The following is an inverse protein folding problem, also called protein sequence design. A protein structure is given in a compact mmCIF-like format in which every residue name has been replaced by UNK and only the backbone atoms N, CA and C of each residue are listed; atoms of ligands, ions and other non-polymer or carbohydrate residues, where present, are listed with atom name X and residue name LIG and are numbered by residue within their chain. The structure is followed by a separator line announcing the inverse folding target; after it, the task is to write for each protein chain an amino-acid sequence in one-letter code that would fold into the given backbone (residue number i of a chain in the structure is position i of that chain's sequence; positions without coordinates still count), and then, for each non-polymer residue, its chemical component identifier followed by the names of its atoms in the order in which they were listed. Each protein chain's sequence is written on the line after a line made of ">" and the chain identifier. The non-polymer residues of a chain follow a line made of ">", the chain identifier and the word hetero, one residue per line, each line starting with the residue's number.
data_IF_450392356977
#
_entry.id   IF_450392356977
#
_cell.length_a   1.000
_cell.length_b   1.000
_cell.length_c   1.000
_cell.angle_alpha   90.00
_cell.angle_beta   90.00
_cell.angle_gamma   90.00
#
_symmetry.space_group_name_H-M   'P 1'
#
loop_
_entity.id
_entity.type
_entity.pdbx_description
1 polymer ?
#
# COMPACT_ATOMS: atom_id res chain seq x y z
N UNK A 1 -16.96 2.42 22.90
CA UNK A 1 -15.99 3.41 22.34
C UNK A 1 -15.78 3.02 21.20
N UNK A 2 -16.31 4.03 20.27
CA UNK A 2 -16.13 4.03 18.47
C UNK A 2 -14.38 4.54 18.24
N UNK A 3 -13.88 3.91 17.69
CA UNK A 3 -12.62 3.94 16.96
C UNK A 3 -12.67 3.88 15.41
N UNK A 4 -12.03 4.97 15.09
CA UNK A 4 -11.87 5.15 13.66
C UNK A 4 -10.98 4.33 12.65
N UNK A 5 -10.98 3.29 12.19
CA UNK A 5 -10.05 3.15 10.63
C UNK A 5 -10.49 3.38 9.24
N UNK A 6 -9.23 4.49 9.22
CA UNK A 6 -9.41 4.78 7.59
C UNK A 6 -8.77 3.72 6.60
N UNK A 7 -9.79 3.35 5.36
CA UNK A 7 -9.40 2.80 4.46
C UNK A 7 -8.43 3.19 3.65
N UNK A 8 -7.51 4.21 4.23
CA UNK A 8 -6.40 4.27 3.47
C UNK A 8 -5.28 3.96 3.51
N UNK A 9 -3.96 3.97 2.57
CA UNK A 9 -2.92 3.36 2.59
C UNK A 9 -2.84 2.05 3.30
N UNK A 10 -2.13 2.28 4.05
CA UNK A 10 -1.12 0.09 4.56
C UNK A 10 -2.68 -0.11 4.98
N UNK A 11 -3.99 0.31 4.95
CA UNK A 11 -4.66 -0.41 5.41
C UNK A 11 -5.37 -2.02 4.56
N UNK A 12 -4.95 -1.69 3.61
CA UNK A 12 -5.24 -3.24 2.66
C UNK A 12 -4.57 -4.56 3.03
N UNK A 13 -3.29 -3.68 4.01
CA UNK A 13 -2.70 -5.03 4.29
C UNK A 13 -2.39 -5.23 5.76
N UNK A 14 -2.63 -4.27 6.61
CA UNK A 14 -2.77 -4.41 8.53
C UNK A 14 -4.13 -4.35 9.00
N UNK A 15 -5.13 -4.07 7.92
CA UNK A 15 -6.26 -4.06 8.77
C UNK A 15 -7.13 -5.16 9.21
N UNK A 16 -6.33 -6.90 9.09
CA UNK A 16 -7.33 -7.62 10.05
C UNK A 16 -6.61 -7.43 11.16
N UNK A 17 -5.16 -7.24 11.18
CA UNK A 17 -4.13 -7.02 12.76
C UNK A 17 -5.35 -5.80 13.67
N UNK A 18 -5.60 -4.73 12.60
CA UNK A 18 -5.56 -3.46 13.84
C UNK A 18 -7.52 -3.67 13.99
N UNK A 19 -8.30 -3.88 13.24
CA UNK A 19 -9.41 -4.18 13.28
C UNK A 19 -9.63 -5.33 14.69
N UNK A 20 -9.07 -6.24 14.61
CA UNK A 20 -9.30 -7.65 15.34
C UNK A 20 -8.67 -6.73 16.73
N UNK A 21 -7.55 -5.96 16.77
CA UNK A 21 -6.88 -5.81 18.06
C UNK A 21 -7.75 -5.25 19.15
N UNK A 22 -8.68 -4.13 18.02
CA UNK A 22 -9.38 -2.66 19.29
C UNK A 22 -10.57 -3.55 18.97
N UNK A 23 -11.60 -4.22 18.14
CA UNK A 23 -12.72 -5.27 18.80
C UNK A 23 -12.37 -6.56 19.80
N UNK A 24 -11.54 -6.73 19.84
CA UNK A 24 -11.19 -7.53 21.55
C UNK A 24 -11.01 -7.12 22.46
N UNK A 25 -10.35 -5.59 22.37
CA UNK A 25 -10.19 -4.66 23.48
C UNK A 25 -11.65 -4.26 24.01
N UNK A 26 -12.65 -4.02 23.02
CA UNK A 26 -14.36 -4.09 23.23
C UNK A 26 -14.82 -2.64 22.70
N UNK A 27 -13.85 -2.11 21.43
CA UNK A 27 -13.92 -0.97 21.00
C UNK A 27 -15.00 -1.52 19.40
N UNK A 28 -15.73 -0.82 19.31
CA UNK A 28 -16.99 -0.43 18.18
C UNK A 28 -16.20 0.00 16.86
N UNK A 29 -15.61 -0.75 15.77
CA UNK A 29 -14.92 -0.24 14.37
C UNK A 29 -16.10 0.34 13.70
N UNK A 30 -15.34 1.55 13.28
CA UNK A 30 -15.74 2.13 12.17
C UNK A 30 -14.91 2.72 11.24
N UNK A 31 -14.68 1.82 9.95
CA UNK A 31 -14.53 2.22 8.55
C UNK A 31 -14.85 3.34 8.12
N UNK A 32 -14.37 3.87 6.99
CA UNK A 32 -14.64 4.60 5.74
C UNK A 32 -14.94 3.78 4.41
N UNK A 33 -15.49 4.24 3.77
CA UNK A 33 -16.42 3.78 2.96
C UNK A 33 -15.21 3.03 1.85
N UNK A 34 -15.47 2.87 0.82
CA UNK A 34 -14.48 2.36 -0.12
C UNK A 34 -13.84 3.62 -0.58
N UNK A 35 -13.18 3.75 -1.56
CA UNK A 35 -12.49 4.71 -2.13
C UNK A 35 -13.44 5.61 -3.20
N UNK A 36 -13.99 6.55 -3.42
CA UNK A 36 -14.85 7.06 -4.36
C UNK A 36 -14.77 8.68 -4.94
N UNK A 37 -15.38 9.21 -5.64
CA UNK A 37 -15.28 10.94 -5.69
C UNK A 37 -15.10 11.78 -4.97
N UNK A 38 -16.12 11.06 -3.60
CA UNK A 38 -15.94 12.04 -2.73
C UNK A 38 -14.70 12.33 -1.57
N UNK A 39 -14.73 11.07 -1.19
CA UNK A 39 -13.24 10.66 -0.78
C UNK A 39 -12.33 11.81 -1.50
N UNK A 40 -11.65 11.12 -2.74
CA UNK A 40 -11.04 12.06 -3.27
C UNK A 40 -11.07 13.78 -3.33
N UNK A 41 -12.14 13.73 -3.51
CA UNK A 41 -12.62 15.92 -4.02
C UNK A 41 -12.29 16.25 -2.07
N UNK A 42 -13.05 15.71 -0.75
CA UNK A 42 -12.51 15.75 0.34
C UNK A 42 -10.91 15.41 0.28
N UNK A 43 -10.49 14.76 -0.10
CA UNK A 43 -8.89 14.59 0.01
C UNK A 43 -7.83 15.98 -0.51
N UNK A 44 -8.58 16.10 -1.65
CA UNK A 44 -8.05 17.18 -2.40
C UNK A 44 -8.00 18.79 -1.53
N UNK A 45 -9.43 18.52 -0.95
CA UNK A 45 -9.86 20.25 -0.73
C UNK A 45 -8.89 19.99 0.85
N UNK A 46 -8.89 19.38 1.52
CA UNK A 46 -7.97 19.23 2.68
C UNK A 46 -6.44 19.30 3.02
N UNK A 47 -6.12 18.15 1.77
CA UNK A 47 -4.32 17.82 1.60
C UNK A 47 -3.98 19.18 1.01
N UNK A 48 -2.53 19.23 1.05
CA UNK A 48 -1.69 19.93 0.39
C UNK A 48 -1.19 19.72 -1.41
N UNK A 49 -0.99 20.51 -2.20
CA UNK A 49 -1.32 20.04 -3.34
C UNK A 49 0.05 19.06 -3.57
N UNK A 50 1.35 19.24 -3.18
CA UNK A 50 2.16 18.96 -2.92
C UNK A 50 2.19 17.11 -2.56
N UNK A 51 1.46 17.19 -2.04
CA UNK A 51 1.06 15.63 -1.14
C UNK A 51 0.93 14.51 -2.54
N UNK A 52 1.97 13.29 -2.15
CA UNK A 52 0.74 12.18 -3.60
C UNK A 52 -0.38 11.63 -3.79
N UNK A 53 -1.22 11.76 -4.58
CA UNK A 53 -2.63 10.75 -4.69
C UNK A 53 -3.09 10.12 -3.07
N UNK A 54 -2.25 9.56 -2.77
CA UNK A 54 -2.81 8.42 -1.80
C UNK A 54 -2.58 9.02 0.15
N UNK A 55 -1.58 10.07 -0.06
CA UNK A 55 -2.08 10.91 0.95
C UNK A 55 -3.17 11.85 1.10
N UNK A 56 -3.70 12.48 -0.51
CA UNK A 56 -5.10 13.18 -0.04
C UNK A 56 -6.50 11.99 0.17
N UNK A 57 -6.22 10.93 -0.65
CA UNK A 57 -7.24 10.05 -0.28
C UNK A 57 -7.26 9.75 0.87
N UNK A 58 -6.32 9.60 1.91
CA UNK A 58 -6.24 9.30 3.21
C UNK A 58 -7.08 10.66 3.92
N UNK A 59 -6.69 11.82 3.72
CA UNK A 59 -7.16 12.84 4.22
C UNK A 59 -8.82 12.25 3.98
N UNK A 60 -9.06 12.76 2.55
CA UNK A 60 -10.78 12.26 2.68
C UNK A 60 -11.22 10.92 3.05
N UNK A 61 -10.66 10.16 3.33
CA UNK A 61 -11.20 8.81 4.34
C UNK A 61 -11.12 9.57 6.03
N UNK A 62 -10.44 10.45 6.56
CA UNK A 62 -10.77 10.46 7.50
C UNK A 62 -11.76 11.82 7.48
N UNK A 63 -11.98 12.72 6.68
CA UNK A 63 -12.97 13.35 6.32
C UNK A 63 -14.31 12.67 6.79
N UNK A 64 -14.39 11.61 6.17
CA UNK A 64 -15.67 10.72 5.72
C UNK A 64 -16.26 10.62 6.94
N UNK A 65 -15.39 10.33 8.58
CA UNK A 65 -15.54 9.10 9.51
C UNK A 65 -14.93 10.28 11.12
N UNK A 66 -14.67 11.12 10.63
CA UNK A 66 -13.83 11.92 11.90
C UNK A 66 -15.47 12.70 12.87
N UNK A 67 -16.35 12.53 12.41
CA UNK A 67 -17.46 12.94 13.04
C UNK A 67 -18.00 11.66 13.68
N UNK A 68 -17.78 10.62 12.91
CA UNK A 68 -18.91 9.20 13.77
C UNK A 68 -17.64 8.70 15.08
N UNK A 69 -16.54 8.97 15.13
CA UNK A 69 -15.74 8.34 16.01
C UNK A 69 -15.65 8.75 17.60
N UNK A 70 -15.21 8.19 18.11
CA UNK A 70 -14.73 8.62 19.75
C UNK A 70 -13.37 9.24 19.24
N UNK A 71 -12.13 8.44 18.79
CA UNK A 71 -10.64 8.12 18.68
C UNK A 71 -10.61 7.73 17.34
N UNK A 72 -9.40 8.48 16.60
CA UNK A 72 -9.14 7.99 15.07
C UNK A 72 -7.65 7.43 15.28
N UNK A 73 -7.78 6.55 14.88
CA UNK A 73 -6.15 5.49 14.54
C UNK A 73 -5.91 6.04 13.43
N UNK A 74 -4.66 6.32 13.37
CA UNK A 74 -3.83 6.74 12.57
C UNK A 74 -2.06 6.26 11.90
N UNK A 75 -1.51 5.33 11.21
CA UNK A 75 -0.71 5.03 11.51
C UNK A 75 0.14 5.45 10.79
N UNK A 76 1.37 5.80 12.10
CA UNK A 76 2.64 6.62 12.39
C UNK A 76 3.67 5.20 11.76
N UNK A 77 3.51 4.90 10.59
CA UNK A 77 4.86 3.34 10.37
C UNK A 77 5.68 3.96 10.27
N UNK A 78 7.35 4.03 11.05
CA UNK A 78 8.74 3.88 10.82
C UNK A 78 9.50 3.02 10.43
N UNK A 79 9.47 1.88 10.99
CA UNK A 79 10.14 0.73 10.31
C UNK A 79 9.46 -0.42 10.35
N UNK A 80 9.71 -1.31 9.08
CA UNK A 80 9.09 -2.45 8.89
C UNK A 80 9.71 -3.52 9.29
N UNK A 81 11.33 -3.59 8.92
CA UNK A 81 12.33 -4.48 8.93
C UNK A 81 13.27 -3.45 9.51
N UNK A 82 14.42 -4.62 9.88
CA UNK A 82 15.80 -3.57 10.22
C UNK A 82 17.04 -2.42 9.49
N UNK A 83 17.43 -1.32 9.97
CA UNK A 83 17.43 -0.63 8.96
C UNK A 83 17.15 -0.34 7.63
N UNK A 84 16.19 -0.37 7.29
CA UNK A 84 14.94 0.27 6.21
C UNK A 84 13.98 0.80 7.13
N UNK A 85 13.02 1.83 6.41
CA UNK A 85 12.30 2.82 6.70
C UNK A 85 11.59 2.64 5.41
N UNK A 86 10.39 3.38 6.23
CA UNK A 86 9.01 4.17 5.43
C UNK A 86 9.02 5.33 4.92
N UNK A 87 8.46 5.46 3.53
CA UNK A 87 8.26 6.99 2.92
C UNK A 87 8.09 8.32 4.23
N UNK A 88 8.75 9.17 4.19
CA UNK A 88 8.82 10.03 5.05
C UNK A 88 7.10 10.77 5.22
N UNK A 89 6.57 10.77 3.88
CA UNK A 89 4.37 11.11 4.06
C UNK A 89 3.83 10.27 5.46
N UNK A 90 4.27 8.71 5.65
CA UNK A 90 3.99 8.19 6.61
C UNK A 90 4.25 8.67 8.11
N UNK A 91 5.25 9.29 8.02
CA UNK A 91 6.06 9.19 9.60
C UNK A 91 5.53 10.71 10.38
N UNK A 92 5.16 12.03 9.05
CA UNK A 92 4.42 13.12 9.51
C UNK A 92 2.91 13.11 9.34
N UNK A 93 2.61 12.07 8.70
CA UNK A 93 1.00 11.70 8.74
C UNK A 93 -0.11 12.04 9.88
N UNK A 94 0.62 11.71 11.12
CA UNK A 94 -0.61 12.43 11.96
C UNK A 94 -0.27 14.18 11.86
N UNK A 95 0.82 14.39 12.09
CA UNK A 95 1.06 15.58 12.08
C UNK A 95 -0.31 16.57 10.90
N UNK A 96 0.36 16.05 9.68
CA UNK A 96 -0.53 16.00 8.66
C UNK A 96 -2.12 16.50 8.52
N UNK A 97 -2.44 15.36 9.31
CA UNK A 97 -3.64 15.49 9.58
C UNK A 97 -4.54 16.29 10.34
N UNK A 98 -3.94 16.36 11.88
CA UNK A 98 -4.28 16.86 12.66
C UNK A 98 -4.01 18.79 12.36
N UNK A 99 -3.19 19.05 11.71
CA UNK A 99 -3.29 20.63 10.58
C UNK A 99 -3.97 20.78 9.63
N UNK A 100 -4.27 20.28 9.28
CA UNK A 100 -5.19 20.30 7.68
C UNK A 100 -6.70 19.91 7.90
N UNK A 101 -6.88 18.89 8.85
CA UNK A 101 -8.27 18.75 9.16
C UNK A 101 -8.77 19.23 10.43
N UNK A 102 -9.99 20.68 10.74
CA UNK A 102 -10.31 20.82 11.89
C UNK A 102 -11.20 19.63 12.59
N UNK A 103 -11.77 20.20 13.79
CA UNK A 103 -12.34 19.57 14.34
C UNK A 103 -11.98 18.00 14.48
N UNK A 104 -10.65 17.77 14.63
CA UNK A 104 -10.07 16.13 14.97
C UNK A 104 -10.97 15.07 16.38
N UNK A 105 -10.98 14.52 16.64
CA UNK A 105 -11.50 13.45 17.70
C UNK A 105 -10.15 13.23 18.11
N UNK A 106 -9.65 13.05 19.60
CA UNK A 106 -8.36 12.09 19.43
C UNK A 106 -8.01 11.09 18.40
N UNK A 107 -6.38 11.58 18.71
CA UNK A 107 -5.88 10.61 17.24
C UNK A 107 -4.96 9.38 18.13
N UNK A 108 -4.79 8.18 17.71
CA UNK A 108 -3.41 7.24 18.22
C UNK A 108 -2.57 7.42 17.60
N UNK A 109 -1.32 7.85 17.24
CA UNK A 109 -0.04 8.50 17.02
C UNK A 109 1.37 7.70 17.36
N UNK A 110 1.35 6.56 18.14
CA UNK A 110 2.07 6.28 18.52
C UNK A 110 3.00 5.31 17.15
N UNK A 111 4.56 5.51 17.51
CA UNK A 111 5.36 5.20 16.57
C UNK A 111 5.31 3.55 16.39
N UNK A 112 4.83 3.11 14.71
CA UNK A 112 5.07 1.77 14.61
C UNK A 112 6.65 0.88 14.28
N UNK A 113 7.31 0.30 15.04
CA UNK A 113 8.80 0.03 14.54
C UNK A 113 7.99 -1.70 14.89
N UNK A 114 8.13 -2.49 13.18
CA UNK A 114 7.35 -3.44 13.45
C UNK A 114 8.61 -4.36 13.66
N UNK A 115 10.19 -4.15 13.07
CA UNK A 115 10.95 -4.87 13.24
C UNK A 115 11.30 -5.52 14.63
N UNK A 116 11.04 -4.59 15.66
CA UNK A 116 11.61 -5.15 16.34
C UNK A 116 10.15 -5.72 17.61
N UNK A 117 10.11 -7.19 17.72
CA UNK A 117 9.26 -7.32 18.80
C UNK A 117 8.96 -6.83 20.14
N UNK A 118 9.95 -6.19 21.20
CA UNK A 118 10.03 -5.36 21.91
C UNK A 118 9.68 -3.98 21.31
N UNK A 119 10.00 -3.30 20.65
CA UNK A 119 8.71 -1.84 20.48
C UNK A 119 7.88 -1.99 19.57
N UNK A 120 7.77 -3.23 19.12
CA UNK A 120 5.82 -3.37 18.65
C UNK A 120 5.19 -3.95 19.79
N UNK A 121 5.74 -4.56 20.60
CA UNK A 121 5.04 -4.65 22.41
C UNK A 121 4.40 -3.53 23.14
N UNK A 122 5.35 -2.43 23.05
CA UNK A 122 5.37 -1.33 23.35
C UNK A 122 4.47 -0.55 22.92
N UNK A 123 4.11 -0.36 21.59
CA UNK A 123 3.05 0.26 20.83
C UNK A 123 1.81 -0.57 20.89
N UNK A 124 1.86 -1.99 21.15
CA UNK A 124 0.21 -2.04 21.20
C UNK A 124 -0.17 -1.96 22.84
N UNK A 125 0.59 -2.12 23.67
CA UNK A 125 0.64 -2.04 25.45
C UNK A 125 -0.07 -0.12 25.11
N UNK A 126 1.23 0.42 24.88
CA UNK A 126 0.29 2.16 25.07
C UNK A 126 -1.38 2.40 23.93
N UNK A 127 -1.42 1.38 22.95
CA UNK A 127 -2.70 1.96 21.71
C UNK A 127 -3.29 1.13 22.82
N UNK A 128 -2.96 -0.07 23.53
CA UNK A 128 -4.41 -1.25 23.89
C UNK A 128 -4.97 -0.20 25.49
N UNK A 129 -3.88 0.15 26.00
CA UNK A 129 -3.75 1.28 27.40
C UNK A 129 -4.83 2.72 27.03
N UNK A 130 -4.91 2.56 25.96
CA UNK A 130 -6.34 3.49 25.40
C UNK A 130 -7.68 3.17 25.57
N UNK A 131 -7.81 2.12 25.32
CA UNK A 131 -9.00 1.39 25.56
C UNK A 131 -9.46 0.42 27.06
N UNK A 132 -8.37 0.03 27.59
CA UNK A 132 -8.59 -0.61 28.76
C UNK A 132 -7.48 -0.64 29.71
N UNK A 133 -8.03 -0.91 30.72
CA UNK A 133 -6.55 -1.19 32.11
C UNK A 133 -5.83 -2.49 32.03
N UNK A 134 -6.52 -3.36 31.65
CA UNK A 134 -6.19 -4.97 31.89
C UNK A 134 -5.17 -4.99 30.62
N UNK A 135 -3.82 -5.29 31.30
CA UNK A 135 -2.87 -5.68 30.57
C UNK A 135 -3.18 -7.15 29.67
N UNK A 136 -3.59 -8.63 30.67
CA UNK A 136 -3.88 -9.18 29.86
C UNK A 136 -4.87 -9.93 29.09
N UNK A 137 -6.18 -8.64 29.10
CA UNK A 137 -6.65 -8.55 28.13
C UNK A 137 -6.05 -7.99 26.79
N UNK A 138 -4.87 -6.98 26.66
CA UNK A 138 -4.16 -6.33 25.72
C UNK A 138 -3.57 -7.30 25.17
N UNK A 139 -2.82 -8.16 25.92
CA UNK A 139 -1.96 -9.64 25.28
C UNK A 139 -2.86 -10.47 24.85
N UNK A 140 -3.63 -10.86 24.79
CA UNK A 140 -4.73 -12.30 24.21
C UNK A 140 -5.18 -11.22 23.06
N UNK A 141 -5.86 -9.58 22.88
CA UNK A 141 -6.28 -9.29 21.99
C UNK A 141 -5.32 -9.28 21.30
N UNK A 142 -3.89 -8.86 20.93
CA UNK A 142 -2.96 -9.08 20.61
C UNK A 142 -2.15 -10.32 19.66
N UNK A 143 -2.33 -11.52 20.64
CA UNK A 143 -2.27 -12.82 20.36
C UNK A 143 -2.84 -12.99 18.88
N UNK A 144 -4.45 -13.29 19.40
CA UNK A 144 -5.73 -13.02 18.41
C UNK A 144 -5.10 -12.24 17.12
N UNK A 145 -4.95 -11.29 16.92
CA UNK A 145 -4.63 -10.12 16.17
C UNK A 145 -3.59 -10.78 14.85
N UNK A 146 -2.52 -10.99 15.94
CA UNK A 146 -1.61 -11.98 15.25
C UNK A 146 -1.90 -13.12 13.78
N UNK A 147 -2.88 -13.88 14.94
CA UNK A 147 -3.16 -15.39 13.97
C UNK A 147 -3.84 -14.67 13.29
N UNK A 148 -4.83 -13.94 13.03
CA UNK A 148 -6.21 -13.23 12.33
C UNK A 148 -5.09 -12.93 10.85
N UNK A 149 -4.17 -11.89 11.17
CA UNK A 149 -3.48 -11.53 10.25
C UNK A 149 -2.40 -12.36 9.54
N UNK A 150 -1.95 -13.16 9.93
CA UNK A 150 -1.14 -14.50 9.36
C UNK A 150 -2.13 -15.18 8.55
N UNK A 151 -3.28 -15.41 8.66
CA UNK A 151 -4.44 -16.41 8.12
C UNK A 151 -5.22 -15.44 6.96
N UNK A 152 -5.36 -14.26 6.98
CA UNK A 152 -5.45 -13.21 5.91
C UNK A 152 -4.98 -13.03 4.81
N UNK A 153 -3.85 -13.15 4.78
CA UNK A 153 -3.17 -13.12 3.20
C UNK A 153 -3.34 -13.98 2.34
N UNK A 154 -4.64 -13.46 1.65
CA UNK A 154 -5.14 -13.43 0.18
C UNK A 154 -4.09 -13.69 -0.87
N UNK A 155 -3.77 -14.91 -1.37
CA UNK A 155 -2.90 -15.23 -2.68
C UNK A 155 -3.79 -15.07 -3.87
N UNK A 156 -3.66 -13.37 -4.23
CA UNK A 156 -4.29 -13.59 -5.52
C UNK A 156 -3.05 -13.81 -6.77
N UNK A 157 -3.16 -15.50 -7.25
CA UNK A 157 -2.52 -16.11 -8.18
C UNK A 157 -3.15 -16.30 -9.07
N UNK A 158 -3.22 -15.50 -10.47
CA UNK A 158 -4.10 -15.72 -11.93
C UNK A 158 -2.70 -16.16 -13.03
N UNK A 159 -1.92 -17.30 -13.15
CA UNK A 159 -1.01 -17.89 -13.85
C UNK A 159 -1.74 -18.38 -14.85
N UNK A 160 -3.03 -18.41 -15.77
CA UNK A 160 -3.09 -19.71 -15.94
C UNK A 160 -3.28 -19.03 -17.69
N UNK A 161 -2.83 -17.90 -17.46
CA UNK A 161 -3.17 -16.87 -19.16
C UNK A 161 -1.32 -17.06 -20.00
N UNK A 162 -1.82 -16.59 -21.47
CA UNK A 162 -0.04 -17.21 -22.27
C UNK A 162 0.53 -15.66 -22.19
N UNK A 163 -0.06 -14.40 -21.48
CA UNK A 163 0.91 -13.74 -21.32
C UNK A 163 1.02 -12.93 -19.73
N UNK A 164 2.26 -13.15 -18.92
CA UNK A 164 2.35 -12.72 -17.72
C UNK A 164 2.84 -11.67 -17.75
N UNK A 165 2.45 -10.29 -16.61
CA UNK A 165 3.14 -9.49 -16.35
C UNK A 165 3.49 -9.24 -14.60
N UNK A 166 4.16 -8.34 -14.65
CA UNK A 166 4.62 -7.74 -13.07
C UNK A 166 3.49 -6.51 -13.13
N UNK A 167 2.97 -6.56 -12.26
CA UNK A 167 2.01 -5.42 -11.78
C UNK A 167 2.61 -4.79 -10.54
N UNK A 168 3.79 -3.73 -10.66
CA UNK A 168 4.51 -3.29 -9.46
C UNK A 168 3.46 -1.97 -9.15
N UNK A 169 3.84 -1.67 -7.91
CA UNK A 169 3.08 -0.53 -7.22
C UNK A 169 2.78 -0.58 -5.72
N UNK A 170 2.71 0.89 -5.32
CA UNK A 170 2.57 0.41 -3.92
C UNK A 170 1.12 -0.39 -3.31
N UNK A 171 1.19 -1.01 -2.53
CA UNK A 171 -0.23 -2.04 -1.71
C UNK A 171 -1.35 -1.28 -2.12
N UNK A 172 -1.19 0.32 -1.95
CA UNK A 172 -2.40 1.16 -1.27
C UNK A 172 -2.74 1.74 -3.03
N UNK A 173 -2.05 1.52 -3.56
CA UNK A 173 -2.39 1.78 -5.32
C UNK A 173 -2.79 0.74 -5.97
N UNK A 174 -2.27 -0.63 -5.95
CA UNK A 174 -2.59 -1.70 -6.40
C UNK A 174 -4.16 -2.16 -5.71
N UNK A 175 -4.43 -1.85 -4.35
CA UNK A 175 -5.44 -2.87 -4.00
C UNK A 175 -6.69 -1.92 -3.80
N UNK A 176 -6.82 -0.56 -4.50
CA UNK A 176 -7.71 0.59 -4.13
C UNK A 176 -8.40 0.42 -6.09
N UNK A 177 -9.67 -0.03 -5.98
CA UNK A 177 -10.35 -0.30 -6.97
C UNK A 177 -10.22 1.30 -8.00
N UNK A 178 -10.85 1.94 -7.15
CA UNK A 178 -11.03 3.22 -7.65
C UNK A 178 -9.81 4.17 -8.50
N UNK A 179 -8.72 4.49 -7.33
CA UNK A 179 -6.99 4.54 -7.39
C UNK A 179 -6.61 4.19 -8.99
N UNK A 180 -7.15 2.87 -9.12
CA UNK A 180 -6.45 2.25 -10.21
C UNK A 180 -7.56 1.79 -11.10
N UNK A 181 -8.47 2.15 -11.25
CA UNK A 181 -9.28 2.09 -11.91
C UNK A 181 -9.52 0.81 -12.54
N UNK A 182 -9.72 -0.16 -11.46
CA UNK A 182 -10.02 -1.59 -11.39
C UNK A 182 -8.88 -2.09 -12.55
N UNK A 183 -7.86 -1.94 -12.88
CA UNK A 183 -6.39 -2.55 -13.75
C UNK A 183 -6.48 -3.56 -13.71
N UNK A 184 -6.57 -4.72 -12.75
CA UNK A 184 -6.62 -5.87 -12.54
C UNK A 184 -7.57 -6.83 -13.50
N UNK A 185 -8.65 -6.26 -13.38
CA UNK A 185 -9.86 -6.66 -14.23
C UNK A 185 -9.56 -6.45 -15.32
N UNK A 186 -9.23 -4.92 -15.83
CA UNK A 186 -8.98 -5.03 -16.97
C UNK A 186 -7.71 -5.79 -17.83
N UNK A 187 -6.92 -6.01 -17.20
CA UNK A 187 -5.52 -6.70 -17.62
C UNK A 187 -5.93 -8.21 -17.46
N UNK A 188 -6.84 -8.71 -16.78
CA UNK A 188 -7.29 -10.01 -16.54
C UNK A 188 -8.31 -10.36 -17.96
N UNK A 189 -9.43 -9.49 -18.26
CA UNK A 189 -10.33 -9.28 -19.61
C UNK A 189 -9.15 -9.00 -21.00
N UNK A 190 -8.02 -8.73 -21.10
CA UNK A 190 -6.98 -8.57 -22.21
C UNK A 190 -6.41 -9.86 -22.23
N UNK A 191 -6.80 -11.38 -21.23
CA UNK A 191 -5.96 -12.21 -21.17
C UNK A 191 -4.65 -12.13 -20.65
N UNK A 192 -4.45 -11.46 -19.70
CA UNK A 192 -3.38 -11.07 -19.12
C UNK A 192 -2.64 -11.33 -17.89
N UNK A 193 -2.06 -12.59 -17.08
CA UNK A 193 -1.76 -12.96 -16.08
C UNK A 193 -0.90 -12.02 -15.37
N UNK A 194 -1.14 -11.60 -13.81
CA UNK A 194 -0.61 -11.08 -13.07
C UNK A 194 0.21 -11.50 -12.14
N UNK A 195 1.16 -10.52 -11.50
CA UNK A 195 2.07 -11.19 -10.73
C UNK A 195 1.90 -9.83 -9.88
N UNK A 196 1.96 -9.54 -8.56
CA UNK A 196 2.00 -9.13 -7.75
C UNK A 196 3.37 -9.45 -6.59
N UNK A 197 3.93 -8.00 -5.93
CA UNK A 197 4.67 -8.14 -4.63
C UNK A 197 4.61 -9.31 -3.79
N UNK A 198 3.36 -9.04 -3.80
CA UNK A 198 2.32 -9.48 -2.13
C UNK A 198 2.21 -11.53 -2.19
N UNK A 199 2.23 -11.63 -3.73
CA UNK A 199 2.36 -13.24 -4.32
C UNK A 199 3.61 -13.67 -3.95
N UNK A 200 4.54 -12.82 -3.82
CA UNK A 200 6.27 -13.37 -3.70
C UNK A 200 6.85 -13.67 -2.40
N UNK A 201 8.00 -14.64 -2.66
CA UNK A 201 8.44 -14.77 -1.42
C UNK A 201 9.55 -13.83 -1.19
N UNK A 202 9.26 -13.24 0.09
CA UNK A 202 10.57 -12.50 0.54
C UNK A 202 11.92 -12.36 0.46
N UNK A 203 12.69 -13.97 0.30
CA UNK A 203 14.02 -14.27 -0.31
C UNK A 203 14.17 -14.45 -1.42
N UNK A 204 13.56 -14.20 -2.63
CA UNK A 204 13.42 -13.79 -3.93
C UNK A 204 13.03 -12.54 -4.05
N UNK A 205 12.37 -11.19 -3.22
CA UNK A 205 12.86 -10.01 -3.44
C UNK A 205 14.04 -9.92 -2.68
N UNK A 206 14.51 -10.22 -1.78
CA UNK A 206 15.85 -9.84 -1.46
C UNK A 206 17.29 -10.37 -2.39
N UNK A 207 16.98 -11.18 -2.86
CA UNK A 207 17.74 -11.77 -4.39
C UNK A 207 17.93 -10.86 -5.20
N UNK A 208 16.88 -10.56 -5.80
CA UNK A 208 16.95 -9.20 -6.68
C UNK A 208 17.22 -8.24 -6.23
N UNK A 209 17.23 -7.34 -4.85
CA UNK A 209 17.90 -6.39 -4.37
C UNK A 209 19.18 -6.46 -4.79
N UNK A 210 19.59 -7.45 -4.11
CA UNK A 210 20.97 -7.52 -3.49
C UNK A 210 21.65 -7.16 -4.93
N UNK A 211 21.11 -7.51 -5.84
CA UNK A 211 22.33 -6.83 -7.18
C UNK A 211 22.56 -5.09 -6.93
N UNK A 212 21.90 -4.40 -6.36
CA UNK A 212 22.20 -3.18 -6.04
C UNK A 212 23.33 -2.92 -5.82
N UNK A 213 24.11 -1.58 -5.63
CA UNK A 213 25.18 -1.12 -5.58
C UNK A 213 25.60 -1.37 -3.97
N UNK A 214 24.42 -0.86 -3.26
CA UNK A 214 23.54 -1.13 -2.14
C UNK A 214 22.04 -1.20 -1.20
N UNK A 215 21.99 -1.97 -0.72
CA UNK A 215 20.75 -2.16 -0.17
C UNK A 215 19.69 -0.71 0.16
N UNK A 216 18.57 -0.68 -0.31
CA UNK A 216 17.90 0.40 -0.50
C UNK A 216 17.33 0.80 0.82
N UNK A 217 17.22 2.19 0.80
CA UNK A 217 16.43 2.70 2.78
C UNK A 217 15.40 2.50 2.60
N UNK A 218 14.32 2.56 1.94
CA UNK A 218 13.11 2.24 1.82
C UNK A 218 12.34 0.45 1.64
N UNK A 219 11.78 0.11 2.66
CA UNK A 219 11.01 -0.82 2.10
C UNK A 219 10.39 -1.41 0.55
N UNK A 220 9.60 -0.54 0.96
CA UNK A 220 8.76 -0.77 -0.65
C UNK A 220 9.64 0.04 -2.20
N UNK A 221 10.54 0.36 -2.13
CA UNK A 221 11.52 0.91 -3.07
C UNK A 221 12.26 -0.68 -3.30
N UNK A 222 13.16 -1.16 -2.30
CA UNK A 222 13.49 -2.57 -2.70
C UNK A 222 12.92 -3.35 -2.80
N UNK A 223 11.12 -3.39 -2.25
CA UNK A 223 10.30 -4.55 -2.30
C UNK A 223 10.32 -4.69 -4.08
N UNK A 224 9.81 -3.09 -4.54
CA UNK A 224 9.65 -2.82 -5.77
C UNK A 224 10.58 -3.21 -6.74
N UNK A 225 11.66 -3.08 -6.63
CA UNK A 225 12.84 -3.34 -7.33
C UNK A 225 13.50 -4.70 -7.08
N UNK A 226 13.09 -5.35 -6.13
CA UNK A 226 13.79 -7.00 -5.93
C UNK A 226 12.74 -7.49 -6.64
N UNK A 227 11.51 -7.35 -6.62
CA UNK A 227 10.53 -8.30 -7.31
C UNK A 227 10.65 -7.79 -8.72
N UNK A 228 10.28 -6.81 -9.60
CA UNK A 228 10.55 -6.50 -11.15
C UNK A 228 11.72 -7.36 -11.30
N UNK A 229 12.94 -7.17 -11.05
CA UNK A 229 13.71 -7.49 -11.60
C UNK A 229 14.26 -8.55 -11.44
N UNK A 230 13.90 -9.42 -10.66
CA UNK A 230 14.15 -10.71 -10.06
C UNK A 230 13.15 -11.25 -11.59
N UNK A 231 11.87 -11.52 -10.93
CA UNK A 231 10.68 -11.94 -12.36
C UNK A 231 11.15 -11.66 -13.62
N UNK A 232 11.51 -11.01 -14.23
CA UNK A 232 11.72 -10.18 -15.39
C UNK A 232 13.35 -10.66 -15.83
N UNK A 233 14.06 -11.14 -15.34
CA UNK A 233 15.56 -12.15 -15.47
C UNK A 233 15.10 -13.47 -15.51
N UNK A 234 14.39 -13.66 -14.88
CA UNK A 234 14.21 -15.31 -14.41
C UNK A 234 12.99 -15.95 -15.62
N UNK A 235 12.54 -14.53 -16.33
CA UNK A 235 11.63 -14.90 -17.26
C UNK A 235 9.76 -15.54 -17.45
N UNK A 236 10.10 -15.02 -15.68
CA UNK A 236 8.29 -15.34 -15.13
C UNK A 236 7.30 -14.45 -15.85
N UNK A 237 8.05 -13.10 -16.01
CA UNK A 237 6.68 -12.29 -16.68
C UNK A 237 7.22 -12.27 -17.87
N UNK A 238 6.69 -11.43 -18.60
CA UNK A 238 6.61 -11.39 -20.45
C UNK A 238 6.85 -9.17 -20.34
N UNK A 239 6.41 -8.92 -19.18
CA UNK A 239 6.10 -7.24 -18.83
C UNK A 239 5.89 -6.36 -17.87
N UNK A 240 6.44 -5.61 -17.80
CA UNK A 240 6.19 -4.76 -16.06
C UNK A 240 5.33 -3.70 -16.30
N UNK A 241 4.24 -3.47 -15.56
CA UNK A 241 3.54 -2.49 -15.65
C UNK A 241 3.46 -1.69 -14.25
N UNK A 242 3.85 -0.66 -13.88
CA UNK A 242 4.49 0.47 -12.71
C UNK A 242 3.37 1.47 -12.63
N UNK A 243 2.71 1.03 -11.41
CA UNK A 243 1.73 2.40 -11.11
C UNK A 243 2.27 3.10 -9.86
N UNK A 244 2.49 4.60 -10.43
CA UNK A 244 3.30 5.37 -9.69
C UNK A 244 1.96 6.33 -9.37
N UNK A 245 2.19 6.86 -8.20
CA UNK A 245 1.54 8.31 -7.66
C UNK A 245 2.01 9.05 -8.64
N UNK A 246 1.48 10.76 -9.01
CA UNK A 246 1.79 11.86 -8.88
C UNK A 246 2.77 12.41 -7.51
N UNK A 247 3.99 12.90 -8.03
CA UNK A 247 4.71 13.73 -6.03
C UNK A 247 5.25 12.45 -5.53
N UNK A 248 5.61 11.28 -6.29
CA UNK A 248 5.84 10.01 -5.34
C UNK A 248 7.58 10.25 -5.85
N UNK A 249 8.21 10.93 -4.42
CA UNK A 249 9.81 10.72 -4.73
C UNK A 249 10.64 9.48 -5.15
N UNK A 250 9.74 8.03 -3.81
CA UNK A 250 10.53 6.94 -4.12
C UNK A 250 10.73 6.32 -5.35
N UNK A 251 9.49 6.06 -6.00
CA UNK A 251 8.78 6.21 -7.16
C UNK A 251 9.73 6.51 -8.22
N UNK A 252 9.95 7.46 -8.21
CA UNK A 252 11.18 8.50 -9.15
C UNK A 252 12.32 8.28 -9.33
N UNK A 253 12.49 7.72 -8.37
CA UNK A 253 14.16 6.77 -8.04
C UNK A 253 14.14 5.32 -8.52
N UNK A 254 13.65 4.71 -8.23
CA UNK A 254 13.32 3.31 -7.86
C UNK A 254 12.59 2.56 -9.75
N UNK A 255 11.75 3.15 -10.26
CA UNK A 255 11.44 3.12 -11.90
C UNK A 255 12.92 3.36 -12.67
N UNK A 256 13.33 4.23 -12.24
CA UNK A 256 14.70 4.69 -13.19
C UNK A 256 15.87 3.28 -12.99
N UNK A 257 15.60 3.37 -11.66
CA UNK A 257 16.90 2.11 -11.42
C UNK A 257 16.64 0.68 -12.02
N UNK A 258 14.96 0.11 -12.04
CA UNK A 258 14.65 -0.61 -12.10
C UNK A 258 15.03 -0.56 -14.19
N UNK A 259 14.44 0.31 -15.00
CA UNK A 259 14.74 0.67 -16.54
C UNK A 259 15.81 0.53 -16.69
N UNK A 260 16.89 0.89 -15.83
CA UNK A 260 18.32 0.92 -15.96
C UNK A 260 19.05 -0.79 -15.91
N UNK A 261 18.22 -1.18 -15.49
CA UNK A 261 18.74 -2.92 -14.67
C UNK A 261 18.24 -3.87 -16.21
N UNK A 262 16.81 -3.43 -16.54
CA UNK A 262 15.82 -4.07 -17.17
C UNK A 262 15.98 -3.75 -18.87
N UNK A 263 17.32 -3.29 -19.12
CA UNK A 263 17.72 -2.27 -20.57
C UNK A 263 16.24 -3.16 -21.56
N UNK A 264 16.05 -2.50 -22.10
CA UNK A 264 15.19 -3.05 -23.39
C UNK A 264 13.87 -4.71 -23.25
N UNK A 265 13.59 -4.25 -21.84
CA UNK A 265 12.89 -5.30 -21.28
C UNK A 265 11.16 -4.54 -21.42
N UNK A 266 10.14 -5.06 -21.87
CA UNK A 266 9.12 -4.23 -21.70
C UNK A 266 8.25 -3.48 -20.34
N UNK A 267 8.38 -2.26 -20.74
CA UNK A 267 7.87 -1.61 -19.30
C UNK A 267 7.36 -0.16 -19.40
N UNK A 268 5.96 -0.62 -19.01
CA UNK A 268 4.82 0.50 -18.71
C UNK A 268 4.75 1.52 -17.11
N UNK A 269 5.26 2.76 -17.15
CA UNK A 269 4.40 3.35 -16.17
C UNK A 269 3.19 4.09 -16.41
N UNK A 270 2.44 3.45 -15.34
CA UNK A 270 0.75 4.67 -15.20
C UNK A 270 1.16 5.35 -14.25
N UNK A 271 1.23 6.63 -14.07
CA UNK A 271 1.01 7.49 -13.81
C UNK A 271 -0.43 7.89 -13.27
N UNK A 272 -0.68 7.87 -11.95
CA UNK A 272 -2.06 7.85 -10.95
C UNK A 272 -2.36 9.39 -10.46
N UNK A 273 -2.83 10.38 -10.37
CA UNK A 273 -2.92 11.80 -10.01
C UNK A 273 -4.57 11.50 -9.54
N UNK A 274 -4.87 13.30 -9.40
CA UNK A 274 -6.37 13.48 -9.07
C UNK A 274 -7.48 13.51 -10.30
N UNK A 275 -6.58 13.83 -12.07
CA UNK A 275 -7.29 14.20 -12.69
C UNK A 275 -7.36 13.36 -13.67
N UNK A 276 -6.83 11.90 -13.60
CA UNK A 276 -6.48 11.00 -14.26
C UNK A 276 -7.79 10.70 -15.40
N UNK A 277 -7.58 10.43 -16.17
CA UNK A 277 -9.11 10.24 -17.21
C UNK A 277 -9.04 8.59 -17.52
N UNK A 278 -9.52 7.70 -17.31
CA UNK A 278 -10.21 6.61 -17.50
C UNK A 278 -9.62 6.22 -19.11
N UNK A 279 -10.57 6.98 -20.52
CA UNK A 279 -9.93 6.82 -21.61
C UNK A 279 -8.76 6.29 -21.64
N UNK A 280 -7.32 7.22 -21.58
CA UNK A 280 -6.02 7.42 -21.81
C UNK A 280 -5.24 6.67 -21.17
N UNK A 281 -5.44 5.70 -20.01
CA UNK A 281 -5.03 4.76 -19.21
C UNK A 281 -5.34 3.34 -19.85
N UNK A 282 -6.72 3.43 -20.36
CA UNK A 282 -6.91 2.06 -21.57
C UNK A 282 -6.44 1.83 -22.40
N UNK A 283 -5.93 3.14 -23.37
CA UNK A 283 -5.52 2.76 -24.48
C UNK A 283 -4.11 2.82 -24.22
N UNK A 284 -3.40 3.26 -23.50
CA UNK A 284 -2.17 2.69 -22.68
C UNK A 284 -1.70 1.28 -22.57
N UNK A 285 -2.57 0.89 -21.55
CA UNK A 285 -2.91 -0.63 -21.75
C UNK A 285 -2.78 -1.65 -22.63
N UNK A 286 -4.35 -0.80 -23.71
CA UNK A 286 -4.19 -1.67 -24.74
C UNK A 286 -3.27 -2.24 -25.67
N UNK A 287 -2.22 -0.62 -25.85
CA UNK A 287 -1.19 -0.50 -26.55
C UNK A 287 0.16 -1.16 -25.93
N UNK A 288 0.55 -1.49 -24.66
CA UNK A 288 1.40 -2.56 -24.31
C UNK A 288 0.81 -3.75 -24.33
N UNK A 289 -0.28 -4.37 -24.24
CA UNK A 289 -0.91 -5.56 -24.52
C UNK A 289 -0.21 -5.89 -26.79
N UNK A 290 -0.56 -4.74 -27.07
CA UNK A 290 -0.66 -5.40 -28.19
C UNK A 290 1.17 -5.39 -28.69
N UNK A 291 1.88 -4.73 -28.03
CA UNK A 291 3.15 -4.94 -28.52
C UNK A 291 4.04 -6.05 -27.50
N UNK A 292 3.19 -6.44 -26.14
CA UNK A 292 3.86 -8.01 -25.79
C UNK A 292 3.27 -9.46 -26.31
N UNK A 293 2.25 -9.36 -27.24
CA UNK A 293 1.90 -10.04 -27.93
C UNK A 293 2.22 -10.37 -29.06
N UNK A 294 2.72 -9.09 -30.44
CA UNK A 294 3.99 -9.05 -31.17
C UNK A 294 5.12 -9.92 -30.65
N UNK A 295 5.63 -10.04 -29.67
CA UNK A 295 6.78 -10.26 -28.97
C UNK A 295 6.90 -11.92 -28.77
N UNK A 296 5.49 -11.62 -28.15
CA UNK A 296 5.33 -13.47 -27.25
C UNK A 296 5.08 -14.40 -28.84
N UNK A 297 4.41 -13.98 -29.94
CA UNK A 297 4.01 -14.78 -31.26
C UNK A 297 5.53 -14.91 -32.11
N UNK A 298 6.37 -14.10 -31.98
CA UNK A 298 7.60 -14.76 -32.41
C UNK A 298 8.73 -14.90 -32.15
#
# INVERSE_FOLDING_TARGET
>A
MKIGIPKGLLYCKYHPFIETFFEELGAEIITSPDTNKYILDAGVKYCVDEACLPIKIFHGHIDAIKNKCDMIFIPRIMQLKEREFICPKFCGLPEMILNDISNMPPILTYPVYAFSKNKFRNWVLKSGLTCTKNVFKIKKAYERALEVQYNSKSLFHNSNFPIRVALVGHPYNINDSFVNMNIIKKLNKLGIGIFTEENIDEDIIEKGAAELFKKPFWTFAKNSYGFSTYLAENKKVDGIIYISSFACGIDSVVIELIRNKLNNFPFLVLKIDEQTGEAGFNTRIEAFHDMLERRCCN
#
